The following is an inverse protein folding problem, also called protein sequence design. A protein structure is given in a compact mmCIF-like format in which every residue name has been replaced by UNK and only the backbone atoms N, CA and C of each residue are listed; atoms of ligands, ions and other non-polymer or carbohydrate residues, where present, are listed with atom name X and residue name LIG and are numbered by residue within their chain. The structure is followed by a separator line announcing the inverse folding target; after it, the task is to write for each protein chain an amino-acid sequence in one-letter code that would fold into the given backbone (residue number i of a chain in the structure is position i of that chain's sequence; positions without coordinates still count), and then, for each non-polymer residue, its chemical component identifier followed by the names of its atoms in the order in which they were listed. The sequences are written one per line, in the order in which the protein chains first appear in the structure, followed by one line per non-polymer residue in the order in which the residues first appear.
data_IF_767401017774
#
_entry.id   IF_767401017774
#
_cell.length_a   1.000
_cell.length_b   1.000
_cell.length_c   1.000
_cell.angle_alpha   90.00
_cell.angle_beta   90.00
_cell.angle_gamma   90.00
#
_symmetry.space_group_name_H-M   'P 1'
#
loop_
_entity.id
_entity.type
_entity.pdbx_description
1 polymer ?
#
# COMPACT_ATOMS: atom_id res chain seq x y z
N UNK A 1 19.61 79.23 53.44
CA UNK A 1 19.46 77.81 53.32
C UNK A 1 18.05 77.63 53.54
N UNK A 2 17.46 77.00 53.23
CA UNK A 2 16.64 75.92 52.80
C UNK A 2 15.88 75.32 54.01
N UNK A 3 14.28 75.96 54.11
CA UNK A 3 13.19 75.08 53.57
C UNK A 3 12.59 73.96 53.55
N UNK A 4 11.48 73.78 54.11
CA UNK A 4 10.81 72.92 54.29
C UNK A 4 10.38 71.18 54.38
N UNK A 5 9.92 71.11 55.57
CA UNK A 5 9.42 69.82 55.48
C UNK A 5 7.71 70.37 54.91
N UNK A 6 6.84 69.87 54.10
CA UNK A 6 5.37 69.87 54.35
C UNK A 6 5.89 68.42 53.51
N UNK A 7 5.38 66.91 53.65
CA UNK A 7 5.22 66.35 52.34
C UNK A 7 3.92 65.14 53.04
N UNK A 8 2.74 64.82 52.11
CA UNK A 8 1.92 63.99 52.44
C UNK A 8 0.41 64.96 52.41
N UNK A 9 0.29 65.04 50.92
CA UNK A 9 -1.60 64.59 50.63
C UNK A 9 -0.92 64.64 48.74
N UNK A 10 -0.89 64.89 48.12
CA UNK A 10 -0.40 64.70 46.44
C UNK A 10 -0.61 63.57 45.76
N UNK A 11 0.22 62.39 46.66
CA UNK A 11 0.44 60.65 45.65
C UNK A 11 -0.94 60.04 45.60
N UNK A 12 -1.94 60.77 46.42
CA UNK A 12 -3.24 59.26 46.37
C UNK A 12 -4.26 59.72 45.21
N UNK A 13 -4.27 60.83 44.49
CA UNK A 13 -5.47 61.10 43.07
C UNK A 13 -4.55 60.77 42.03
N UNK A 14 -3.11 60.94 41.90
CA UNK A 14 -2.41 60.90 40.44
C UNK A 14 -2.72 58.97 40.17
N UNK A 15 -3.16 58.02 41.59
CA UNK A 15 -3.18 56.76 41.27
C UNK A 15 -4.43 56.25 40.48
N UNK A 16 -5.69 57.26 40.74
CA UNK A 16 -6.86 56.74 40.84
C UNK A 16 -7.71 57.19 39.15
N UNK A 17 -6.79 58.02 38.97
CA UNK A 17 -6.99 58.62 37.03
C UNK A 17 -6.33 57.62 36.03
N UNK A 18 -5.38 57.26 36.87
CA UNK A 18 -4.47 55.66 35.53
C UNK A 18 -5.16 54.71 35.42
N UNK A 19 -5.96 54.47 36.13
CA UNK A 19 -6.82 53.11 36.37
C UNK A 19 -8.78 52.70 35.25
N UNK A 20 -8.62 54.65 34.95
CA UNK A 20 -10.03 55.06 34.20
C UNK A 20 -9.76 54.24 33.03
N UNK A 21 -8.28 54.61 32.25
CA UNK A 21 -8.47 55.01 30.87
C UNK A 21 -7.91 53.17 30.15
N UNK A 22 -7.74 52.45 31.70
CA UNK A 22 -7.41 51.08 30.37
C UNK A 22 -8.97 50.03 30.59
N UNK A 23 -10.28 51.12 30.51
CA UNK A 23 -11.21 50.17 30.38
C UNK A 23 -12.45 50.41 29.34
N UNK A 24 -11.44 51.48 28.06
CA UNK A 24 -12.41 51.72 27.61
C UNK A 24 -11.67 51.54 25.71
N UNK A 25 -11.48 50.15 26.18
CA UNK A 25 -11.03 49.78 24.57
C UNK A 25 -11.57 48.23 24.86
N UNK A 26 -12.55 48.32 24.27
CA UNK A 26 -13.45 47.41 23.71
C UNK A 26 -13.92 48.08 22.46
N UNK A 27 -13.07 47.83 21.62
CA UNK A 27 -13.26 47.80 20.07
C UNK A 27 -14.43 46.47 19.85
N UNK A 28 -15.24 46.71 19.38
CA UNK A 28 -16.07 45.40 18.96
C UNK A 28 -15.86 45.13 17.30
N UNK A 29 -14.48 44.78 17.21
CA UNK A 29 -14.14 43.72 16.28
C UNK A 29 -14.21 42.42 16.72
N UNK A 30 -15.55 41.77 17.01
CA UNK A 30 -15.52 40.66 16.72
C UNK A 30 -15.73 39.82 15.84
N UNK A 31 -15.38 40.82 14.37
CA UNK A 31 -15.74 40.01 13.18
C UNK A 31 -15.03 38.78 12.91
N UNK A 32 -14.74 37.55 13.99
CA UNK A 32 -14.46 36.43 13.52
C UNK A 32 -14.94 36.04 12.32
N UNK A 33 -14.63 35.94 11.38
CA UNK A 33 -14.98 35.32 10.34
C UNK A 33 -14.25 33.64 10.33
N UNK A 34 -14.89 32.84 10.63
CA UNK A 34 -14.53 31.45 10.83
C UNK A 34 -13.41 31.24 9.31
N UNK A 35 -12.79 30.98 9.20
CA UNK A 35 -12.20 30.89 8.00
C UNK A 35 -12.61 29.48 7.57
N UNK A 36 -13.10 28.94 6.25
CA UNK A 36 -13.92 27.49 6.67
C UNK A 36 -12.82 26.11 6.06
N UNK A 37 -12.88 24.99 7.14
CA UNK A 37 -12.20 24.61 7.10
C UNK A 37 -12.50 23.72 5.70
N UNK A 38 -11.10 23.47 5.48
CA UNK A 38 -10.67 23.35 3.37
C UNK A 38 -11.64 21.86 3.88
N UNK A 39 -12.72 21.77 3.02
CA UNK A 39 -13.47 20.17 2.42
C UNK A 39 -12.75 19.93 1.34
N UNK A 40 -12.57 18.48 1.39
CA UNK A 40 -12.13 17.24 0.53
C UNK A 40 -13.29 17.76 -0.79
N UNK A 41 -12.03 17.57 -1.87
CA UNK A 41 -12.50 17.99 -3.05
C UNK A 41 -13.24 16.76 -3.96
N UNK A 42 -13.09 15.53 -3.20
CA UNK A 42 -12.99 14.12 -3.42
C UNK A 42 -14.60 13.82 -3.70
N UNK A 43 -15.08 13.15 -4.71
CA UNK A 43 -16.89 12.96 -4.70
C UNK A 43 -16.71 11.05 -4.95
N UNK A 44 -17.29 10.72 -4.62
CA UNK A 44 -17.66 9.11 -3.82
C UNK A 44 -19.58 9.22 -3.54
N UNK A 45 -20.32 8.99 -4.51
CA UNK A 45 -21.86 8.85 -4.01
C UNK A 45 -21.75 7.89 -4.89
N UNK A 46 -21.57 6.38 -3.67
CA UNK A 46 -21.88 5.19 -4.12
C UNK A 46 -23.08 4.58 -4.61
N UNK A 47 -24.33 5.35 -5.08
CA UNK A 47 -24.78 4.72 -6.30
C UNK A 47 -24.92 5.01 -7.46
N UNK A 48 -24.18 6.30 -7.98
CA UNK A 48 -23.18 6.75 -8.67
C UNK A 48 -21.81 5.84 -9.28
N UNK A 49 -21.20 5.89 -8.86
CA UNK A 49 -20.04 4.79 -8.62
C UNK A 49 -20.00 3.04 -9.24
N UNK A 50 -19.10 2.95 -10.29
CA UNK A 50 -18.02 3.30 -10.63
C UNK A 50 -18.33 4.66 -11.74
N UNK A 51 -17.96 5.77 -11.51
CA UNK A 51 -17.71 6.95 -12.79
C UNK A 51 -16.53 6.21 -14.22
N UNK A 52 -17.15 6.66 -15.40
CA UNK A 52 -16.43 6.25 -16.25
C UNK A 52 -14.96 6.82 -16.05
N UNK A 53 -14.72 7.85 -15.56
CA UNK A 53 -12.98 8.80 -15.87
C UNK A 53 -12.90 9.04 -14.44
N UNK A 54 -10.92 8.44 -13.98
CA UNK A 54 -11.44 8.86 -12.95
C UNK A 54 -10.69 9.85 -12.31
N UNK A 55 -10.57 11.31 -13.40
CA UNK A 55 -10.64 12.51 -12.91
C UNK A 55 -11.99 12.81 -12.40
N UNK A 56 -12.76 12.08 -12.41
CA UNK A 56 -14.53 12.38 -11.98
C UNK A 56 -14.63 12.28 -10.26
N UNK A 57 -13.83 11.12 -9.62
CA UNK A 57 -13.54 11.08 -8.30
C UNK A 57 -12.95 11.99 -7.86
N UNK A 58 -12.16 13.25 -8.26
CA UNK A 58 -11.14 14.28 -8.13
C UNK A 58 -10.32 13.38 -6.97
N UNK A 59 -9.92 12.04 -6.64
CA UNK A 59 -8.75 12.15 -6.16
C UNK A 59 -6.98 12.64 -5.68
N UNK A 60 -7.19 13.28 -7.30
CA UNK A 60 -5.71 14.20 -7.56
C UNK A 60 -6.28 15.34 -7.48
N UNK A 61 -5.26 16.29 -7.70
CA UNK A 61 -5.15 17.96 -7.98
C UNK A 61 -3.97 18.11 -8.71
N UNK A 62 -4.62 18.82 -10.09
CA UNK A 62 -4.07 19.34 -11.24
C UNK A 62 -3.69 18.33 -12.33
N UNK A 63 -2.50 18.41 -12.51
CA UNK A 63 -2.47 17.00 -13.27
C UNK A 63 -2.42 15.82 -13.33
N UNK A 64 -3.37 14.91 -14.12
CA UNK A 64 -3.28 13.40 -13.28
C UNK A 64 -2.13 12.29 -13.45
N UNK A 65 -1.39 12.27 -14.46
CA UNK A 65 -0.16 11.80 -14.65
C UNK A 65 0.48 12.30 -13.00
N UNK A 66 0.70 13.25 -12.57
CA UNK A 66 1.62 13.59 -11.18
C UNK A 66 0.83 13.05 -10.18
N UNK A 67 -0.74 12.41 -9.85
CA UNK A 67 -0.82 12.18 -8.64
C UNK A 67 -0.88 12.83 -7.25
N UNK A 68 -1.05 14.28 -7.35
CA UNK A 68 -0.96 14.61 -6.56
C UNK A 68 -1.92 14.62 -5.77
N UNK A 69 -2.12 14.04 -4.11
CA UNK A 69 -3.54 13.67 -4.02
C UNK A 69 -3.82 15.19 -3.44
N UNK A 70 -5.76 14.73 -3.53
CA UNK A 70 -6.25 15.75 -2.81
C UNK A 70 -6.38 15.82 -1.03
N UNK A 71 -6.74 16.92 -0.80
CA UNK A 71 -7.18 16.97 0.47
C UNK A 71 -8.26 15.65 0.80
N UNK A 72 -7.56 14.88 2.35
CA UNK A 72 -8.03 13.78 2.71
C UNK A 72 -7.42 12.35 1.98
N UNK A 73 -6.90 12.74 0.89
CA UNK A 73 -6.51 11.32 0.12
C UNK A 73 -4.88 10.76 0.67
N UNK A 74 -5.01 9.45 1.78
CA UNK A 74 -3.86 9.77 2.41
C UNK A 74 -2.74 8.54 1.22
N UNK A 75 -1.63 9.11 0.92
CA UNK A 75 -0.50 7.86 0.26
C UNK A 75 -0.09 6.78 1.45
N UNK A 76 -0.02 5.76 0.84
CA UNK A 76 0.80 5.05 1.58
C UNK A 76 1.38 3.83 0.86
N UNK A 77 2.39 2.95 1.92
CA UNK A 77 3.63 2.32 1.25
C UNK A 77 3.53 0.74 1.74
N UNK A 78 3.43 0.14 1.41
CA UNK A 78 3.56 -1.33 2.38
C UNK A 78 5.23 -1.57 2.44
N UNK A 79 5.88 -2.11 3.62
CA UNK A 79 6.87 -2.03 4.14
C UNK A 79 7.78 -3.51 2.80
N UNK A 80 7.05 -4.31 2.37
CA UNK A 80 7.58 -5.31 1.18
C UNK A 80 6.33 -5.29 0.35
N UNK A 81 7.01 -4.59 -0.87
CA UNK A 81 5.89 -4.66 -2.18
C UNK A 81 5.99 -6.01 -3.07
N UNK A 82 4.72 -6.05 -3.41
CA UNK A 82 4.20 -6.90 -4.34
C UNK A 82 4.86 -6.96 -5.57
N UNK A 83 5.60 -7.74 -6.58
CA UNK A 83 6.13 -8.00 -7.81
C UNK A 83 5.27 -7.85 -8.84
N UNK A 84 5.50 -6.86 -9.71
CA UNK A 84 4.27 -6.99 -11.13
C UNK A 84 5.24 -6.79 -12.38
N UNK A 85 6.24 -7.47 -12.77
CA UNK A 85 7.00 -6.87 -14.03
C UNK A 85 7.95 -5.69 -13.81
N UNK A 86 8.15 -5.49 -12.49
CA UNK A 86 8.64 -3.99 -12.35
C UNK A 86 8.16 -2.82 -11.93
N UNK A 87 6.62 -3.01 -12.23
CA UNK A 87 5.71 -1.80 -12.17
C UNK A 87 6.10 -1.19 -10.76
N UNK A 88 6.21 0.63 -10.32
CA UNK A 88 6.11 0.88 -9.46
C UNK A 88 4.91 1.03 -9.37
N UNK A 89 4.35 1.18 -7.72
CA UNK A 89 2.98 1.91 -7.34
C UNK A 89 2.62 2.55 -6.65
N UNK A 90 1.95 3.50 -6.88
CA UNK A 90 1.50 4.70 -5.67
C UNK A 90 -0.14 3.87 -5.16
N UNK A 91 -0.18 4.51 -3.89
CA UNK A 91 -1.57 3.51 -3.50
C UNK A 91 -1.92 5.24 -2.87
N UNK A 92 -3.11 4.81 -2.04
CA UNK A 92 -3.85 5.89 -1.37
C UNK A 92 -5.03 5.40 -0.65
N UNK A 93 -5.34 5.80 0.49
CA UNK A 93 -6.37 5.61 1.34
C UNK A 93 -7.54 6.84 0.92
N UNK A 94 -8.50 6.83 1.02
CA UNK A 94 -9.68 7.98 1.00
C UNK A 94 -10.79 6.95 1.50
N UNK A 95 -11.42 7.95 2.53
CA UNK A 95 -12.54 8.24 3.47
C UNK A 95 -13.61 8.85 4.09
N UNK A 96 -14.69 8.50 3.85
CA UNK A 96 -15.84 9.58 3.94
C UNK A 96 -15.41 10.11 5.30
N UNK A 97 -15.74 11.77 5.36
CA UNK A 97 -15.69 12.60 6.95
C UNK A 97 -16.37 11.15 7.96
N UNK A 98 -16.19 11.44 9.26
CA UNK A 98 -16.68 11.21 10.51
C UNK A 98 -16.87 9.50 10.49
N UNK A 99 -16.31 8.86 10.04
CA UNK A 99 -16.11 7.08 9.95
C UNK A 99 -14.19 6.91 9.81
N UNK A 100 -14.40 5.24 10.67
CA UNK A 100 -13.06 5.35 10.67
C UNK A 100 -13.06 3.44 10.79
N UNK A 101 -11.71 3.25 10.26
CA UNK A 101 -11.64 1.86 10.02
C UNK A 101 -10.77 1.25 11.37
N UNK A 102 -11.11 -0.14 11.66
CA UNK A 102 -10.61 0.12 13.25
C UNK A 102 -9.28 -1.42 12.50
N UNK A 103 -8.40 -1.53 13.88
CA UNK A 103 -7.04 -2.22 13.78
C UNK A 103 -8.20 -3.67 14.33
N UNK A 104 -8.16 -5.15 14.02
CA UNK A 104 -8.12 -6.11 14.42
C UNK A 104 -7.00 -7.28 14.80
N UNK A 105 -5.81 -7.04 14.27
CA UNK A 105 -4.64 -8.10 14.03
C UNK A 105 -3.30 -7.49 13.22
N UNK A 106 -2.73 -7.92 13.33
CA UNK A 106 -1.31 -7.41 12.72
C UNK A 106 -1.58 -7.78 11.40
N UNK A 107 -1.70 -9.18 11.33
CA UNK A 107 -1.72 -9.59 10.08
C UNK A 107 -2.67 -9.67 9.10
N UNK A 108 -4.10 -8.89 9.64
CA UNK A 108 -5.35 -8.81 9.15
C UNK A 108 -5.35 -7.74 8.54
N UNK A 109 -6.26 -6.90 7.22
CA UNK A 109 -6.51 -5.80 6.72
C UNK A 109 -7.48 -5.33 7.64
N UNK A 110 -6.88 -3.96 8.04
CA UNK A 110 -7.88 -3.24 8.54
C UNK A 110 -9.42 -3.54 8.55
N UNK A 111 -10.36 -2.93 9.14
CA UNK A 111 -11.78 -2.98 9.13
C UNK A 111 -12.52 -1.59 8.74
N UNK A 112 -12.32 -1.65 7.58
CA UNK A 112 -12.87 -0.48 6.39
C UNK A 112 -14.47 -0.19 6.84
N UNK A 113 -14.61 1.03 6.76
CA UNK A 113 -16.43 1.55 7.24
C UNK A 113 -16.43 1.81 5.57
N UNK A 114 -17.58 1.46 5.32
CA UNK A 114 -18.67 1.33 3.61
C UNK A 114 -18.60 2.76 3.73
N UNK A 115 -17.96 2.93 2.26
CA UNK A 115 -17.20 3.97 1.48
C UNK A 115 -16.01 4.74 1.57
N UNK A 116 -15.01 3.24 1.58
CA UNK A 116 -13.90 3.35 1.78
C UNK A 116 -13.19 3.14 0.59
N UNK A 117 -12.24 4.31 0.16
CA UNK A 117 -11.82 3.66 -1.15
C UNK A 117 -10.36 3.14 -1.38
N UNK A 118 -9.94 2.30 -1.81
CA UNK A 118 -8.45 2.25 -1.65
C UNK A 118 -8.13 1.80 -3.62
N UNK A 119 -6.46 3.26 -3.73
CA UNK A 119 -6.51 3.19 -5.09
C UNK A 119 -5.24 2.57 -5.24
N UNK A 120 -4.74 2.30 -6.19
CA UNK A 120 -3.51 1.41 -6.54
C UNK A 120 -3.08 1.52 -8.27
N UNK A 121 -2.38 2.96 -8.54
CA UNK A 121 -1.96 3.21 -9.64
C UNK A 121 -0.40 2.13 -9.87
N UNK A 122 -0.44 1.56 -11.15
CA UNK A 122 0.98 1.06 -11.89
C UNK A 122 1.22 1.59 -12.52
N UNK A 123 2.93 1.90 -12.63
CA UNK A 123 3.26 2.93 -13.30
C UNK A 123 4.56 2.30 -13.76
N UNK A 124 5.66 2.62 -15.36
CA UNK A 124 7.06 2.60 -14.76
C UNK A 124 7.78 4.39 -14.88
N UNK A 125 8.58 4.04 -14.42
CA UNK A 125 9.60 5.14 -14.03
C UNK A 125 10.60 5.57 -15.15
N UNK A 126 10.74 4.33 -15.68
CA UNK A 126 11.96 3.88 -16.98
C UNK A 126 11.82 3.73 -18.26
N UNK A 127 10.76 4.09 -18.44
CA UNK A 127 9.92 3.59 -19.93
C UNK A 127 11.50 4.00 -21.27
N UNK A 128 11.38 3.59 -22.11
CA UNK A 128 12.84 3.36 -23.26
C UNK A 128 11.79 4.30 -24.45
N UNK A 129 11.93 4.92 -25.10
CA UNK A 129 13.79 5.62 -24.89
C UNK A 129 13.23 6.68 -23.69
N UNK A 130 14.15 7.33 -22.96
CA UNK A 130 14.49 8.50 -22.35
C UNK A 130 13.96 8.24 -21.05
N UNK A 131 13.83 7.10 -20.29
CA UNK A 131 13.50 7.05 -18.88
C UNK A 131 12.57 7.77 -18.56
N UNK A 132 11.27 7.86 -19.72
CA UNK A 132 10.07 8.62 -19.01
C UNK A 132 9.02 7.82 -18.25
N UNK A 133 8.45 8.55 -17.42
CA UNK A 133 7.63 8.12 -16.66
C UNK A 133 6.21 7.85 -17.43
N UNK A 134 5.35 6.52 -17.14
CA UNK A 134 4.04 6.29 -17.78
C UNK A 134 3.28 5.42 -16.54
N UNK A 135 2.39 6.25 -16.22
CA UNK A 135 1.05 5.28 -15.55
C UNK A 135 0.19 4.42 -16.81
N UNK A 136 0.07 3.36 -16.20
CA UNK A 136 -0.15 2.23 -16.72
C UNK A 136 -2.05 1.97 -16.36
N UNK A 137 -2.51 1.65 -15.34
CA UNK A 137 -3.55 1.02 -14.70
C UNK A 137 -3.85 1.92 -13.17
N UNK A 138 -5.13 2.08 -12.99
CA UNK A 138 -5.03 2.28 -11.45
C UNK A 138 -6.66 1.42 -11.17
N UNK A 139 -6.07 0.84 -9.86
CA UNK A 139 -7.51 -0.31 -9.28
C UNK A 139 -7.86 0.89 -8.25
N UNK A 140 -9.45 0.85 -8.51
CA UNK A 140 -10.27 1.44 -7.77
C UNK A 140 -10.70 -0.26 -6.96
N UNK A 141 -10.77 0.12 -5.40
CA UNK A 141 -11.25 -1.45 -4.16
C UNK A 141 -12.05 0.06 -3.48
N UNK A 142 -13.76 -0.09 -3.49
CA UNK A 142 -15.03 0.24 -3.22
C UNK A 142 -15.34 -0.85 -1.90
N UNK A 143 -15.05 -0.17 -0.87
CA UNK A 143 -16.23 -0.28 -0.09
C UNK A 143 -17.37 -0.14 0.49
N UNK A 144 -18.97 -1.22 -1.02
CA UNK A 144 -20.36 -0.81 -0.90
C UNK A 144 -20.74 -1.32 0.48
N UNK A 145 -21.60 -1.36 0.95
CA UNK A 145 -22.43 -1.69 1.86
C UNK A 145 -22.73 -3.96 1.83
N UNK A 146 -22.59 -3.94 0.38
CA UNK A 146 -22.96 -5.12 0.28
C UNK A 146 -21.36 -6.07 -0.04
N UNK A 147 -19.98 -5.28 0.12
CA UNK A 147 -18.83 -5.84 -0.12
C UNK A 147 -17.60 -5.31 -0.51
N UNK A 148 -17.01 -5.13 -0.94
CA UNK A 148 -15.64 -5.03 -1.81
C UNK A 148 -15.87 -4.69 -3.41
N UNK A 149 -15.81 -3.90 -3.92
CA UNK A 149 -16.36 -3.92 -5.37
C UNK A 149 -14.68 -3.03 -5.98
N UNK A 150 -14.01 -4.24 -7.32
CA UNK A 150 -13.02 -4.18 -7.73
C UNK A 150 -13.32 -3.17 -9.29
N UNK A 151 -12.79 -2.24 -9.63
CA UNK A 151 -12.70 -1.70 -10.27
C UNK A 151 -11.43 -1.04 -10.92
N UNK A 152 -11.18 -1.57 -12.28
CA UNK A 152 -9.91 -1.07 -13.43
C UNK A 152 -9.59 -0.07 -14.05
N UNK A 153 -9.15 0.99 -13.94
CA UNK A 153 -8.34 1.85 -15.27
C UNK A 153 -7.90 2.13 -15.79
N UNK A 154 -7.69 2.22 -16.96
CA UNK A 154 -6.58 2.11 -17.86
C UNK A 154 -6.39 3.56 -18.05
N UNK A 155 -5.55 4.02 -18.12
CA UNK A 155 -4.47 5.26 -18.61
C UNK A 155 -4.56 5.39 -20.16
N UNK A 156 -4.77 6.66 -20.92
CA UNK A 156 -4.15 6.83 -22.08
C UNK A 156 -3.01 7.07 -22.51
N UNK A 157 -2.78 7.40 -23.53
CA UNK A 157 -1.40 7.38 -24.11
C UNK A 157 -0.68 8.47 -24.09
N UNK A 158 -1.56 9.92 -23.98
CA UNK A 158 -1.35 11.11 -23.73
C UNK A 158 -0.72 11.19 -22.08
N UNK A 159 -1.29 9.91 -21.14
CA UNK A 159 -1.18 10.81 -20.05
C UNK A 159 -1.62 11.97 -19.18
N UNK A 160 -3.12 11.73 -19.68
CA UNK A 160 -4.52 12.42 -19.48
C UNK A 160 -5.30 12.44 -18.50
N UNK A 161 -5.66 11.29 -19.06
CA UNK A 161 -7.07 10.64 -18.17
C UNK A 161 -6.52 9.40 -17.42
N UNK A 162 -7.33 8.15 -16.93
CA UNK A 162 -7.71 7.01 -17.16
C UNK A 162 -9.42 6.82 -17.29
N UNK A 163 -9.42 5.88 -17.81
CA UNK A 163 -11.22 5.54 -18.54
C UNK A 163 -11.74 4.01 -17.70
N UNK A 164 -12.01 3.68 -16.88
CA UNK A 164 -12.97 2.78 -16.43
C UNK A 164 -13.01 1.69 -17.54
N UNK A 165 -12.33 0.49 -17.72
CA UNK A 165 -12.55 -0.42 -18.52
C UNK A 165 -14.06 -1.93 -18.10
N UNK A 166 -14.87 -1.74 -18.90
CA UNK A 166 -15.83 -2.12 -19.14
C UNK A 166 -15.68 -3.56 -20.45
N UNK A 167 -17.55 -4.22 -20.24
CA UNK A 167 -17.33 -5.23 -20.88
C UNK A 167 -16.00 -6.22 -21.35
N UNK A 168 -16.04 -6.92 -22.66
CA UNK A 168 -15.33 -7.53 -23.08
C UNK A 168 -13.42 -7.46 -22.55
N UNK A 169 -13.49 -5.91 -22.29
CA UNK A 169 -12.00 -5.76 -21.84
C UNK A 169 -11.62 -5.74 -20.90
N UNK A 170 -12.96 -5.90 -20.08
CA UNK A 170 -12.38 -6.55 -18.69
C UNK A 170 -12.84 -8.08 -18.12
N UNK A 171 -13.56 -8.20 -19.12
CA UNK A 171 -13.68 -9.79 -19.28
C UNK A 171 -12.28 -10.61 -19.39
N UNK A 172 -11.76 -10.74 -20.07
CA UNK A 172 -10.34 -11.26 -21.25
C UNK A 172 -9.34 -10.28 -20.47
N UNK A 173 -9.22 -8.93 -19.59
CA UNK A 173 -8.23 -8.09 -19.75
C UNK A 173 -7.28 -8.30 -20.93
N UNK A 174 -6.42 -7.20 -20.36
CA UNK A 174 -5.81 -6.87 -21.72
C UNK A 174 -4.20 -6.89 -21.51
N UNK A 175 -3.70 -6.34 -22.50
CA UNK A 175 -1.83 -6.81 -22.40
C UNK A 175 -1.54 -5.40 -23.17
N UNK A 176 -0.18 -5.02 -22.47
CA UNK A 176 0.13 -3.58 -22.94
C UNK A 176 1.96 -4.31 -23.03
N UNK A 177 2.51 -4.22 -24.65
CA UNK A 177 3.89 -3.87 -24.78
C UNK A 177 4.70 -3.09 -24.17
N UNK A 178 5.50 -3.31 -23.32
CA UNK A 178 6.35 -2.12 -22.09
C UNK A 178 7.75 -1.99 -22.65
N UNK A 179 8.24 -1.16 -23.11
CA UNK A 179 10.03 -1.33 -22.79
C UNK A 179 10.39 -0.65 -21.87
N UNK A 180 11.13 -1.25 -21.40
CA UNK A 180 11.83 0.04 -19.66
C UNK A 180 12.95 -0.68 -19.15
N UNK A 181 13.80 0.07 -18.55
CA UNK A 181 14.84 -0.39 -17.69
C UNK A 181 14.98 -0.51 -16.49
N UNK A 182 15.06 -2.09 -16.95
CA UNK A 182 15.22 -2.35 -15.09
C UNK A 182 15.79 -2.01 -13.51
N UNK A 183 16.12 -2.28 -12.64
CA UNK A 183 17.39 -2.09 -12.22
C UNK A 183 18.77 -1.76 -12.05
N UNK A 184 19.39 -3.15 -12.52
CA UNK A 184 20.22 -3.98 -13.19
C UNK A 184 20.77 -2.89 -14.54
N UNK A 185 20.19 -2.20 -15.06
CA UNK A 185 20.35 -1.46 -16.48
C UNK A 185 19.95 -2.03 -17.55
N UNK A 186 19.56 -3.35 -17.23
CA UNK A 186 19.19 -3.78 -18.41
C UNK A 186 17.67 -3.88 -19.15
N UNK A 187 17.85 -2.96 -20.59
CA UNK A 187 16.20 -2.89 -20.84
C UNK A 187 16.16 -4.18 -21.58
N UNK A 188 14.47 -4.06 -21.07
CA UNK A 188 13.69 -5.29 -21.61
C UNK A 188 12.31 -4.66 -21.59
N UNK A 189 11.67 -6.07 -23.02
CA UNK A 189 10.32 -5.63 -23.20
C UNK A 189 9.35 -6.54 -22.49
N UNK A 190 8.69 -6.38 -22.14
CA UNK A 190 7.56 -7.08 -21.38
C UNK A 190 6.07 -6.94 -21.57
N UNK A 191 5.32 -7.99 -21.56
CA UNK A 191 3.70 -7.85 -22.17
C UNK A 191 3.01 -7.20 -20.77
N UNK A 192 3.22 -6.52 -20.78
CA UNK A 192 2.55 -6.19 -19.40
C UNK A 192 1.34 -6.55 -19.25
N UNK A 193 0.44 -7.33 -18.74
CA UNK A 193 -0.83 -8.02 -18.23
C UNK A 193 -1.48 -7.02 -16.96
N UNK A 194 -2.77 -6.36 -18.03
CA UNK A 194 -3.82 -5.71 -17.02
C UNK A 194 -5.07 -7.17 -16.43
N UNK A 195 -4.91 -7.05 -15.41
CA UNK A 195 -5.54 -8.52 -15.18
C UNK A 195 -7.37 -8.46 -15.89
N UNK A 196 -8.00 -9.36 -16.24
CA UNK A 196 -9.51 -9.36 -16.20
C UNK A 196 -10.15 -9.29 -14.71
N UNK A 197 -11.24 -9.31 -14.58
CA UNK A 197 -12.39 -9.54 -13.59
C UNK A 197 -11.78 -10.72 -12.46
N UNK A 198 -11.59 -12.02 -13.24
CA UNK A 198 -11.87 -13.34 -12.57
C UNK A 198 -10.53 -13.42 -12.10
N UNK A 199 -9.09 -12.79 -12.89
CA UNK A 199 -8.30 -12.98 -12.89
C UNK A 199 -7.30 -11.57 -12.00
N UNK A 200 -8.49 -11.25 -11.48
CA UNK A 200 -8.47 -9.79 -9.82
C UNK A 200 -8.95 -10.66 -9.09
N UNK A 201 -10.05 -11.58 -9.12
CA UNK A 201 -10.46 -12.34 -8.14
C UNK A 201 -10.03 -13.28 -7.68
N UNK A 202 -9.31 -13.80 -8.47
CA UNK A 202 -8.38 -14.90 -8.12
C UNK A 202 -7.63 -14.70 -6.71
N UNK A 203 -7.06 -13.66 -6.80
CA UNK A 203 -6.03 -13.43 -5.43
C UNK A 203 -6.84 -12.35 -4.78
N UNK A 204 -7.97 -11.85 -5.19
CA UNK A 204 -8.66 -10.84 -4.35
C UNK A 204 -10.15 -11.13 -3.68
N UNK A 205 -9.99 -12.93 -3.20
CA UNK A 205 -11.00 -13.51 -2.23
C UNK A 205 -10.23 -14.24 -0.82
N UNK A 206 -11.11 -14.38 0.17
CA UNK A 206 -11.27 -15.27 0.99
C UNK A 206 -12.25 -15.86 1.07
N UNK A 207 -12.24 -16.91 1.01
CA UNK A 207 -13.73 -17.73 1.08
C UNK A 207 -14.46 -17.30 0.44
N UNK A 208 -14.38 -17.38 -1.15
CA UNK A 208 -15.40 -16.38 -1.98
C UNK A 208 -15.87 -15.34 -1.79
N UNK A 209 -15.40 -14.49 -0.41
CA UNK A 209 -15.59 -12.69 -0.52
C UNK A 209 -14.14 -11.80 -0.68
N UNK A 210 -15.01 -11.48 -1.48
CA UNK A 210 -14.07 -10.29 -2.16
C UNK A 210 -13.43 -9.74 -1.54
N UNK A 211 -12.22 -9.42 -1.62
CA UNK A 211 -11.52 -8.76 0.02
C UNK A 211 -9.81 -7.97 -1.03
N UNK A 212 -9.89 -6.91 -0.55
CA UNK A 212 -8.03 -6.33 -0.55
C UNK A 212 -7.65 -6.92 0.19
N UNK A 213 -5.95 -6.60 -0.88
CA UNK A 213 -4.58 -7.32 -0.14
C UNK A 213 -3.77 -5.85 0.25
N UNK A 214 -3.07 -6.18 1.60
CA UNK A 214 -1.92 -5.09 1.69
C UNK A 214 -1.91 -4.32 2.62
N UNK A 215 -3.33 -3.90 2.80
CA UNK A 215 -2.86 -3.23 3.90
C UNK A 215 -3.98 -3.34 4.98
N UNK A 216 -2.90 -4.36 5.60
CA UNK A 216 -2.37 -4.79 6.88
C UNK A 216 -1.53 -3.86 8.39
N UNK A 217 -2.03 -3.64 8.94
CA UNK A 217 -0.93 -2.90 10.17
C UNK A 217 0.45 -3.58 10.20
N UNK A 218 0.41 -5.02 10.16
CA UNK A 218 1.78 -5.30 10.08
C UNK A 218 2.82 -4.75 8.84
N UNK A 219 2.05 -4.18 7.60
CA UNK A 219 2.67 -3.98 6.58
C UNK A 219 2.72 -2.21 6.72
N UNK A 220 2.44 -1.72 6.79
CA UNK A 220 2.12 -0.43 7.54
C UNK A 220 2.45 0.28 8.14
N UNK A 221 3.31 -0.82 9.58
CA UNK A 221 3.66 0.42 10.55
C UNK A 221 5.32 0.27 10.51
N UNK A 222 5.51 0.79 9.21
CA UNK A 222 6.63 1.55 8.74
C UNK A 222 6.62 3.25 9.07
N UNK A 223 7.73 3.93 8.91
CA UNK A 223 7.61 5.42 7.94
C UNK A 223 7.73 5.69 6.61
N UNK A 224 6.69 6.99 6.75
CA UNK A 224 6.69 7.36 5.06
C UNK A 224 6.83 8.65 5.38
N UNK A 225 7.55 9.05 3.83
CA UNK A 225 7.95 10.77 4.05
C UNK A 225 6.61 11.67 3.24
N UNK A 226 5.78 12.27 3.97
CA UNK A 226 5.03 12.95 4.02
C UNK A 226 5.18 14.21 3.72
N UNK A 227 4.47 15.32 2.91
CA UNK A 227 4.84 16.29 2.72
C UNK A 227 4.74 17.54 4.26
N UNK A 228 4.46 17.23 5.44
CA UNK A 228 4.19 17.27 6.40
C UNK A 228 6.03 17.10 7.29
N UNK A 229 6.44 15.90 7.03
CA UNK A 229 7.93 15.12 7.42
C UNK A 229 7.35 13.88 7.43
N UNK A 230 8.59 12.85 8.06
CA UNK A 230 8.20 11.77 7.74
C UNK A 230 7.59 11.51 9.23
N UNK A 231 6.83 10.36 8.97
CA UNK A 231 5.68 10.03 10.14
C UNK A 231 5.46 8.43 9.54
N UNK A 232 5.02 7.37 10.50
CA UNK A 232 4.54 6.09 10.84
C UNK A 232 3.19 6.60 10.11
N UNK A 233 2.67 5.01 9.68
CA UNK A 233 1.87 5.57 8.31
C UNK A 233 0.23 4.88 9.31
N UNK A 234 0.34 4.31 10.44
CA UNK A 234 -0.10 3.97 11.25
C UNK A 234 -1.25 5.46 12.04
N UNK A 235 0.47 5.86 12.69
CA UNK A 235 0.15 7.36 13.15
C UNK A 235 -0.88 8.28 11.71
N UNK A 236 -0.19 8.32 11.04
CA UNK A 236 -0.80 9.17 10.28
C UNK A 236 -2.59 8.97 9.69
N UNK A 237 -2.95 7.94 9.92
CA UNK A 237 -4.21 7.26 9.38
C UNK A 237 -4.78 7.66 10.71
N UNK A 238 -4.36 7.31 12.40
CA UNK A 238 -5.20 7.80 13.44
C UNK A 238 -5.39 9.47 13.67
N UNK A 239 -4.24 10.44 13.25
CA UNK A 239 -4.25 12.04 13.09
C UNK A 239 -5.69 12.29 12.34
N UNK A 240 -5.18 11.70 10.80
CA UNK A 240 -6.26 11.94 10.17
C UNK A 240 -7.89 11.70 10.25
N UNK A 241 -7.93 10.82 11.33
CA UNK A 241 -8.99 10.55 11.90
C UNK A 241 -9.28 9.31 11.16
N UNK A 242 -9.04 8.47 10.26
CA UNK A 242 -9.13 7.09 9.40
C UNK A 242 -9.26 6.27 10.14
N UNK A 243 -8.45 6.16 11.37
CA UNK A 243 -7.91 4.82 12.11
C UNK A 243 -8.57 5.10 13.76
N UNK A 244 -8.94 4.29 14.33
CA UNK A 244 -9.83 4.93 15.76
C UNK A 244 -8.81 4.58 16.49
N UNK A 245 -7.97 3.01 16.38
CA UNK A 245 -6.68 2.86 17.99
C UNK A 245 -6.00 1.99 16.92
N UNK A 246 -4.65 1.97 17.68
CA UNK A 246 -3.77 0.58 17.06
C UNK A 246 -2.89 0.32 18.12
N UNK A 247 -2.65 -0.74 18.03
CA UNK A 247 -1.27 -1.10 19.58
C UNK A 247 -0.71 -0.50 19.70
N UNK A 248 0.76 -0.52 20.83
CA UNK A 248 2.02 0.11 21.33
C UNK A 248 2.92 -0.45 20.07
N UNK A 249 2.44 -1.89 19.71
CA UNK A 249 3.43 -3.23 19.48
C UNK A 249 2.49 -3.96 18.50
N UNK A 250 3.39 -3.58 17.04
CA UNK A 250 3.16 -4.71 15.92
C UNK A 250 3.94 -5.59 15.44
N UNK A 251 3.30 -6.63 15.09
CA UNK A 251 4.76 -7.47 14.57
C UNK A 251 4.92 -7.13 13.11
N UNK A 252 5.46 -6.51 12.60
CA UNK A 252 6.62 -5.74 11.44
C UNK A 252 6.62 -6.08 10.11
N UNK A 253 6.38 -6.57 9.17
CA UNK A 253 7.47 -6.74 8.05
C UNK A 253 8.50 -6.15 8.00
N UNK A 254 9.51 -6.38 7.03
CA UNK A 254 10.81 -5.54 6.69
C UNK A 254 10.43 -4.91 5.00
N UNK A 255 11.41 -3.66 4.77
CA UNK A 255 11.88 -3.91 3.46
C UNK A 255 12.44 -5.07 2.33
N UNK A 256 12.06 -6.00 2.46
CA UNK A 256 12.61 -7.23 1.87
C UNK A 256 13.87 -6.69 0.84
N UNK A 257 14.11 -5.39 0.75
CA UNK A 257 15.55 -5.13 -0.39
C UNK A 257 16.34 -4.44 0.44
N UNK A 258 16.27 -4.30 2.20
CA UNK A 258 16.75 -3.87 2.91
C UNK A 258 18.02 -4.71 3.52
N UNK A 259 19.26 -4.61 2.91
CA UNK A 259 20.46 -5.17 3.31
C UNK A 259 20.55 -5.40 5.24
N UNK A 260 20.53 -4.20 5.94
CA UNK A 260 20.39 -4.28 7.00
C UNK A 260 19.70 -4.75 8.25
N UNK A 261 18.58 -5.68 7.68
CA UNK A 261 17.82 -6.26 8.14
C UNK A 261 18.08 -7.71 7.95
N UNK A 262 18.11 -8.91 8.75
CA UNK A 262 18.23 -9.96 8.58
C UNK A 262 17.58 -10.77 7.72
N UNK A 263 18.36 -11.65 7.20
CA UNK A 263 17.77 -12.45 5.85
C UNK A 263 16.65 -13.44 5.96
N UNK A 264 16.07 -13.98 6.86
CA UNK A 264 15.14 -14.78 7.51
C UNK A 264 13.72 -13.75 7.20
N UNK A 265 13.92 -11.96 8.09
CA UNK A 265 13.00 -11.34 7.99
C UNK A 265 12.87 -10.75 7.16
N UNK A 266 13.67 -10.35 5.94
CA UNK A 266 13.54 -10.24 4.75
C UNK A 266 12.93 -10.88 3.82
N UNK A 267 13.10 -12.29 3.59
CA UNK A 267 12.85 -13.72 3.03
C UNK A 267 11.41 -13.79 3.27
N UNK A 268 10.48 -13.56 4.55
CA UNK A 268 9.64 -13.90 5.45
C UNK A 268 8.57 -12.30 4.96
N UNK A 269 9.22 -11.48 5.21
CA UNK A 269 8.37 -10.04 4.59
C UNK A 269 8.46 -10.69 3.23
N UNK A 270 9.46 -11.30 2.08
CA UNK A 270 9.11 -11.15 0.46
C UNK A 270 8.17 -12.13 0.42
N UNK A 271 7.38 -13.46 0.91
CA UNK A 271 6.97 -14.24 1.08
C UNK A 271 5.58 -13.68 1.26
N UNK A 272 5.18 -13.31 2.45
CA UNK A 272 3.85 -11.99 2.66
C UNK A 272 3.69 -11.22 1.79
N UNK A 273 4.22 -10.82 0.91
CA UNK A 273 3.94 -9.58 0.40
C UNK A 273 3.40 -10.22 -1.49
N UNK A 274 4.21 -11.17 -1.70
CA UNK A 274 4.16 -11.96 -3.18
C UNK A 274 3.56 -13.29 -2.82
N UNK A 275 3.11 -14.13 -2.14
CA UNK A 275 3.17 -15.55 -2.03
C UNK A 275 1.61 -15.33 -1.11
N UNK A 276 1.35 -14.49 -0.04
CA UNK A 276 0.44 -15.10 1.33
C UNK A 276 -0.91 -15.34 1.17
N UNK A 277 -1.00 -13.87 0.10
CA UNK A 277 -2.06 -13.79 -0.09
C UNK A 277 -3.40 -15.24 -1.05
N UNK A 278 -2.36 -15.86 -1.49
CA UNK A 278 -3.11 -17.15 -2.16
C UNK A 278 -2.75 -18.21 -1.34
N UNK A 279 -1.68 -18.42 -0.55
CA UNK A 279 -1.11 -19.32 -0.17
C UNK A 279 -1.60 -19.07 1.75
N UNK A 280 -2.74 -19.29 1.92
CA UNK A 280 -3.49 -19.10 3.24
C UNK A 280 -4.62 -19.69 3.05
N UNK A 281 -4.90 -20.33 4.19
CA UNK A 281 -6.41 -21.00 4.38
C UNK A 281 -7.28 -20.05 3.84
N UNK A 282 -8.74 -20.79 3.39
CA UNK A 282 -9.45 -20.28 2.50
C UNK A 282 -9.04 -19.26 0.81
N UNK A 283 -7.73 -18.99 0.39
CA UNK A 283 -7.22 -18.89 -0.69
C UNK A 283 -7.26 -19.54 -1.85
N UNK A 284 -6.95 -18.78 -2.90
CA UNK A 284 -6.60 -19.81 -4.10
C UNK A 284 -5.85 -20.75 -4.34
N UNK A 285 -4.57 -21.44 -3.15
CA UNK A 285 -3.68 -22.07 -3.16
C UNK A 285 -3.79 -22.39 -1.81
N UNK A 286 -4.94 -22.78 -0.96
CA UNK A 286 -5.24 -23.29 0.00
C UNK A 286 -4.79 -25.02 0.56
N UNK A 287 -5.16 -25.32 -0.90
CA UNK A 287 -4.84 -27.16 -0.78
C UNK A 287 -3.53 -27.51 -1.47
N UNK A 288 -2.55 -26.32 -0.70
CA UNK A 288 -1.01 -26.95 -0.92
C UNK A 288 -0.36 -26.75 0.59
N UNK A 289 0.26 -27.49 1.13
CA UNK A 289 1.20 -27.79 2.32
C UNK A 289 1.26 -26.15 2.85
N UNK A 290 1.93 -25.48 2.34
CA UNK A 290 2.45 -23.85 2.13
C UNK A 290 1.56 -22.60 2.90
N UNK A 291 1.86 -22.13 3.78
CA UNK A 291 1.26 -21.26 4.66
C UNK A 291 1.93 -19.76 4.38
N UNK A 292 1.93 -18.59 4.23
CA UNK A 292 3.06 -17.57 3.79
C UNK A 292 3.09 -16.52 4.57
N UNK A 293 1.77 -16.28 5.08
CA UNK A 293 1.68 -14.80 5.58
C UNK A 293 2.47 -14.63 6.98
N UNK A 294 2.83 -13.92 7.20
CA UNK A 294 4.15 -13.22 7.98
C UNK A 294 4.10 -13.72 9.71
N UNK A 295 2.77 -13.45 10.10
CA UNK A 295 2.59 -14.23 11.46
C UNK A 295 2.34 -16.21 11.64
N UNK A 296 2.72 -16.86 10.48
CA UNK A 296 2.82 -18.31 10.28
C UNK A 296 4.12 -18.71 9.61
N UNK A 297 5.13 -18.08 9.46
CA UNK A 297 6.34 -18.38 8.67
C UNK A 297 7.00 -18.44 10.07
N UNK A 298 6.72 -18.67 10.97
CA UNK A 298 7.86 -18.62 12.25
C UNK A 298 7.85 -20.44 11.88
N UNK A 299 6.76 -20.74 11.47
CA UNK A 299 7.02 -22.85 11.26
C UNK A 299 7.50 -22.88 10.22
N UNK A 300 8.83 -24.02 10.14
CA UNK A 300 9.48 -24.16 9.10
C UNK A 300 8.77 -24.73 7.85
N UNK A 301 7.77 -25.82 8.46
CA UNK A 301 6.69 -26.72 7.37
C UNK A 301 5.80 -25.65 6.79
N UNK A 302 5.39 -24.45 7.00
CA UNK A 302 4.51 -23.47 6.31
C UNK A 302 5.25 -22.93 5.54
N UNK A 303 6.67 -22.65 5.73
CA UNK A 303 7.56 -22.32 4.80
C UNK A 303 8.00 -23.17 3.10
N UNK A 304 7.64 -24.72 4.08
CA UNK A 304 7.64 -25.39 2.72
C UNK A 304 9.32 -26.22 3.02
N UNK A 305 9.29 -25.88 4.12
CA UNK A 305 11.11 -26.56 4.80
C UNK A 305 11.05 -27.99 4.65
N UNK A 306 11.61 -29.11 4.11
CA UNK A 306 11.84 -30.24 3.73
C UNK A 306 10.04 -31.21 3.90
N UNK A 307 9.43 -30.40 3.21
CA UNK A 307 7.87 -30.60 2.80
C UNK A 307 8.00 -31.14 1.39
N UNK A 308 7.34 -32.52 0.93
CA UNK A 308 7.63 -33.01 0.06
C UNK A 308 6.56 -32.39 -1.01
N UNK A 309 7.21 -32.20 -2.59
CA UNK A 309 6.05 -31.35 -2.96
C UNK A 309 4.59 -32.28 -3.77
N UNK A 310 3.85 -31.64 -3.73
CA UNK A 310 2.73 -32.71 -3.66
C UNK A 310 2.17 -32.98 -5.93
N UNK A 311 3.39 -32.02 -6.49
CA UNK A 311 2.95 -32.01 -7.81
C UNK A 311 4.48 -32.13 -8.36
N UNK A 312 5.02 -33.39 -9.52
CA UNK A 312 5.80 -34.18 -10.01
C UNK A 312 6.10 -33.14 -11.19
N UNK A 313 7.36 -31.83 -11.18
CA UNK A 313 7.55 -30.78 -11.55
C UNK A 313 8.60 -32.00 -12.97
N UNK A 314 9.58 -32.32 -11.87
CA UNK A 314 10.73 -33.38 -12.43
C UNK A 314 10.84 -34.09 -11.35
N UNK A 315 11.35 -35.59 -11.59
CA UNK A 315 12.34 -36.23 -11.08
C UNK A 315 13.21 -35.72 -10.09
N UNK A 316 13.63 -34.91 -10.10
CA UNK A 316 15.05 -34.08 -9.32
C UNK A 316 14.39 -33.18 -8.20
N UNK A 317 13.55 -32.64 -8.39
CA UNK A 317 12.56 -31.35 -7.70
C UNK A 317 11.33 -32.37 -6.91
N UNK A 318 11.63 -32.06 -5.71
CA UNK A 318 11.02 -33.73 -4.69
C UNK A 318 10.07 -32.90 -3.47
N UNK A 319 11.22 -31.74 -3.45
CA UNK A 319 10.86 -30.81 -2.11
C UNK A 319 10.40 -29.27 -2.27
N UNK A 320 9.48 -29.41 -1.79
CA UNK A 320 8.96 -27.65 -2.08
C UNK A 320 10.82 -26.74 -1.37
N UNK A 321 10.41 -26.82 0.29
CA UNK A 321 12.44 -26.19 0.19
C UNK A 321 12.88 -27.27 0.29
N UNK A 322 14.23 -27.64 -0.38
CA UNK A 322 15.60 -28.52 0.18
C UNK A 322 16.85 -27.67 0.87
N UNK A 323 16.75 -27.82 2.30
CA UNK A 323 17.91 -27.08 2.66
C UNK A 323 19.51 -27.26 1.70
N UNK A 324 19.86 -26.13 1.76
CA UNK A 324 21.69 -25.87 1.12
C UNK A 324 21.20 -25.67 0.09
N UNK A 325 20.17 -26.47 -1.12
CA UNK A 325 20.00 -26.95 -1.96
C UNK A 325 18.90 -26.04 -2.81
N UNK A 326 18.87 -24.84 -3.23
CA UNK A 326 18.14 -24.09 -4.24
C UNK A 326 17.73 -24.52 -5.14
N UNK A 327 18.77 -25.50 -6.11
CA UNK A 327 18.31 -25.77 -7.28
C UNK A 327 17.60 -27.15 -8.03
N UNK A 328 17.45 -27.46 -6.26
CA UNK A 328 16.45 -28.92 -6.01
C UNK A 328 15.08 -28.90 -5.50
N UNK A 329 15.04 -27.14 -4.79
CA UNK A 329 13.51 -26.86 -4.15
C UNK A 329 12.97 -26.35 -5.56
N UNK A 330 11.42 -26.84 -5.33
CA UNK A 330 10.54 -26.27 -6.01
C UNK A 330 10.03 -24.77 -6.29
N UNK A 331 10.22 -24.19 -4.59
CA UNK A 331 10.03 -22.70 -4.89
C UNK A 331 11.30 -22.02 -5.41
N UNK A 332 11.84 -21.81 -5.41
CA UNK A 332 13.48 -21.47 -6.10
C UNK A 332 12.87 -21.52 -7.61
N UNK A 333 13.02 -23.28 -8.44
CA UNK A 333 12.50 -23.51 -9.44
C UNK A 333 11.08 -22.77 -10.04
N UNK A 334 10.01 -22.54 -9.97
CA UNK A 334 8.83 -21.93 -10.03
C UNK A 334 8.95 -20.56 -10.11
N UNK A 335 9.65 -19.88 -9.26
CA UNK A 335 10.06 -18.27 -9.19
C UNK A 335 11.00 -17.68 -10.09
N UNK A 336 11.80 -18.80 -10.91
CA UNK A 336 12.70 -18.52 -12.15
C UNK A 336 12.14 -18.85 -13.53
N UNK A 337 11.31 -19.73 -13.54
CA UNK A 337 10.78 -20.39 -15.00
C UNK A 337 9.63 -19.41 -15.35
N UNK A 338 9.33 -19.11 -16.97
CA UNK A 338 8.43 -18.04 -17.07
C UNK A 338 6.85 -18.82 -17.73
N UNK A 339 7.54 -20.20 -17.79
CA UNK A 339 6.45 -21.50 -18.15
C UNK A 339 5.24 -21.03 -17.24
N UNK A 340 4.19 -20.44 -18.09
CA UNK A 340 2.79 -20.31 -17.40
C UNK A 340 2.34 -21.06 -16.71
N UNK A 341 2.70 -22.47 -17.19
CA UNK A 341 2.00 -23.41 -15.99
C UNK A 341 2.56 -24.07 -14.86
N UNK A 342 3.85 -23.51 -14.81
CA UNK A 342 4.82 -23.72 -13.76
C UNK A 342 5.56 -22.47 -12.98
N UNK A 343 5.08 -21.52 -13.81
CA UNK A 343 5.81 -20.22 -12.95
C UNK A 343 4.98 -19.78 -11.59
N UNK A 344 5.27 -18.77 -10.92
CA UNK A 344 5.17 -18.34 -9.51
C UNK A 344 4.86 -17.43 -9.51
N UNK A 345 4.58 -16.17 -8.93
CA UNK A 345 3.35 -16.01 -9.38
C UNK A 345 2.57 -16.59 -10.31
N UNK A 346 1.22 -17.33 -10.38
CA UNK A 346 0.66 -17.56 -11.81
C UNK A 346 0.07 -16.29 -12.46
N UNK A 347 -0.42 -15.34 -11.85
CA UNK A 347 -0.57 -13.85 -12.47
C UNK A 347 -0.23 -12.97 -11.79
N UNK A 348 0.01 -11.61 -12.42
CA UNK A 348 0.94 -10.10 -12.42
C UNK A 348 2.25 -10.48 -12.54
N UNK A 349 2.31 -11.38 -13.17
CA UNK A 349 3.98 -11.65 -13.90
C UNK A 349 4.38 -12.28 -15.50
N UNK A 350 4.70 -11.49 -15.83
CA UNK A 350 5.49 -12.44 -17.45
C UNK A 350 7.21 -12.48 -17.54
N UNK A 351 7.70 -11.68 -16.40
CA UNK A 351 9.11 -11.84 -16.31
C UNK A 351 9.53 -11.88 -14.95
N UNK A 352 10.76 -12.92 -14.87
CA UNK A 352 11.15 -13.04 -13.38
C UNK A 352 11.16 -11.88 -12.80
N UNK A 353 11.40 -11.73 -11.59
CA UNK A 353 12.13 -10.78 -10.56
C UNK A 353 13.09 -11.49 -9.88
N UNK A 354 14.48 -11.01 -10.45
CA UNK A 354 15.88 -11.28 -10.17
C UNK A 354 16.04 -11.29 -9.15
N UNK A 355 15.83 -10.16 -8.23
CA UNK A 355 16.21 -9.73 -7.23
C UNK A 355 15.69 -10.30 -5.69
N UNK A 356 14.15 -11.27 -6.02
CA UNK A 356 13.50 -12.13 -5.21
C UNK A 356 13.96 -13.49 -5.66
N UNK A 357 14.21 -14.10 -6.36
CA UNK A 357 15.04 -14.95 -6.72
C UNK A 357 16.23 -15.22 -5.97
N UNK A 358 17.24 -14.29 -6.19
CA UNK A 358 18.71 -14.20 -5.67
C UNK A 358 18.02 -14.28 -3.51
N UNK A 359 17.27 -13.41 -3.40
CA UNK A 359 16.64 -13.94 -2.07
C UNK A 359 16.18 -14.78 -1.49
N UNK A 360 15.69 -15.80 -2.66
CA UNK A 360 15.19 -17.05 -2.46
C UNK A 360 16.45 -17.60 -2.47
N UNK A 361 17.49 -17.60 -3.15
CA UNK A 361 18.84 -18.55 -3.44
C UNK A 361 19.39 -18.42 -2.17
N UNK A 362 19.69 -17.21 -1.65
CA UNK A 362 20.37 -16.93 -0.57
C UNK A 362 19.48 -17.29 0.82
N UNK A 363 18.27 -17.92 1.25
CA UNK A 363 17.73 -17.99 2.25
C UNK A 363 18.01 -19.34 2.10
N UNK A 364 17.56 -20.47 0.88
CA UNK A 364 17.61 -22.24 0.74
C UNK A 364 18.71 -21.94 0.67
N UNK A 365 19.97 -21.50 0.45
CA UNK A 365 21.29 -21.51 1.34
C UNK A 365 21.84 -21.89 2.59
N UNK A 366 21.26 -20.62 3.30
CA UNK A 366 21.50 -20.40 4.33
C UNK A 366 21.10 -21.46 5.51
N UNK A 367 19.90 -22.15 4.71
CA UNK A 367 19.56 -23.75 5.62
C UNK A 367 20.55 -24.70 5.46
N UNK A 368 20.65 -25.33 6.87
CA UNK A 368 21.65 -26.25 7.56
C UNK A 368 20.81 -27.29 8.30
N UNK A 369 19.55 -27.86 8.08
CA UNK A 369 18.91 -28.71 8.52
C UNK A 369 18.87 -29.77 7.99
N UNK A 370 18.40 -31.12 7.95
CA UNK A 370 18.60 -32.08 7.06
C UNK A 370 16.83 -32.92 7.15
N UNK A 371 16.25 -33.03 5.99
CA UNK A 371 15.02 -33.38 5.97
C UNK A 371 15.43 -35.03 5.72
N UNK A 372 14.58 -35.38 7.00
CA UNK A 372 14.27 -36.89 7.39
C UNK A 372 13.49 -37.30 6.98
#
# INVERSE_FOLDING_TARGET
MVNLMKHNYFLKKSLLLLLFFTILSCGSDNDYVPVPEPVSPVTVDLAAVPYAKLSDYKFFEGDMKEHIPSLNVIPYEPASQLFTDYAKKKRFIWMPENVKATYTADGKILNFPVGTVLIKTFYYSTIQPGNTTKMIETRLMIRKADGWKFYEYVWNDEQTEANLIVNDDFINGSTKTITFKKPNDEVITAEYRIPSESECLACHKINEIATPIGVKPQNLNINYAYREGNKNQLQKLLEQGYLESYPSTIATTVNYNDTSQSLDLRMRSYLDANCAHCHQDQGRCDYRAIRFAFSETSNPTNLGICIDADEIVSPTLQKIVLPSNFSKSILHYRLRTNDESERMPLLGRTITHDEGIALVEQWISSLTQTCN
#
